data_IF_345597751703
#
_entry.id   IF_345597751703
#
_cell.length_a   1.000
_cell.length_b   1.000
_cell.length_c   1.000
_cell.angle_alpha   90.00
_cell.angle_beta   90.00
_cell.angle_gamma   90.00
#
_symmetry.space_group_name_H-M   'P 1'
#
loop_
_entity.id
_entity.type
_entity.pdbx_description
1 polymer ?
#
# COMPACT_ATOMS: atom_id res chain seq x y z
N UNK A 1 -6.41 20.34 -4.00
CA UNK A 1 -6.87 19.85 -3.13
C UNK A 1 -5.51 19.14 -2.59
N UNK A 2 -4.67 19.29 -1.35
CA UNK A 2 -3.80 18.65 -1.14
C UNK A 2 -3.92 17.80 0.24
N UNK A 3 -3.37 16.30 0.11
CA UNK A 3 -3.91 15.84 1.46
C UNK A 3 -3.20 14.50 1.35
N UNK A 4 -3.19 13.82 2.60
CA UNK A 4 -3.24 12.29 2.81
C UNK A 4 -4.35 11.71 1.80
N UNK A 5 -4.14 10.40 1.10
CA UNK A 5 -5.26 10.13 0.02
C UNK A 5 -6.60 9.65 0.68
N UNK A 6 -6.52 8.93 2.19
CA UNK A 6 -8.17 9.02 2.46
C UNK A 6 -8.81 10.03 3.15
N UNK A 7 -7.82 11.12 3.11
CA UNK A 7 -8.68 12.30 3.33
C UNK A 7 -9.25 13.15 2.18
N UNK A 8 -8.25 12.29 1.39
CA UNK A 8 -8.91 12.83 -0.39
C UNK A 8 -9.93 12.24 -0.38
N UNK A 9 -10.34 10.65 -0.51
CA UNK A 9 -10.92 10.27 -0.68
C UNK A 9 -12.27 10.83 0.46
N UNK A 10 -12.10 10.95 1.61
CA UNK A 10 -12.90 11.14 2.50
C UNK A 10 -13.70 12.83 1.63
N UNK A 11 -12.98 13.74 1.46
CA UNK A 11 -13.56 14.37 1.04
C UNK A 11 -14.22 14.24 -0.75
N UNK A 12 -13.86 13.67 -1.63
CA UNK A 12 -14.17 12.84 -2.45
C UNK A 12 -16.04 12.63 -2.46
N UNK A 13 -16.06 11.81 -1.39
CA UNK A 13 -17.46 11.48 -0.40
C UNK A 13 -17.91 11.86 0.11
N UNK A 14 -17.62 12.98 1.17
CA UNK A 14 -18.27 14.45 0.84
C UNK A 14 -19.16 15.41 -0.36
N UNK A 15 -17.83 15.26 -1.36
CA UNK A 15 -18.50 16.24 -2.57
C UNK A 15 -19.25 15.85 -3.22
N UNK A 16 -19.54 14.15 -3.26
CA UNK A 16 -20.15 13.72 -4.27
C UNK A 16 -22.06 13.80 -3.53
N UNK A 17 -22.27 13.54 -1.83
CA UNK A 17 -22.75 13.51 -1.36
C UNK A 17 -23.80 14.83 -1.11
N UNK A 18 -23.12 15.66 -1.36
CA UNK A 18 -23.18 17.26 -1.23
C UNK A 18 -24.66 17.89 -1.93
N UNK A 19 -25.85 17.97 -1.48
CA UNK A 19 -26.63 18.33 -2.61
C UNK A 19 -26.42 19.71 -3.14
N UNK A 20 -25.67 20.65 -2.74
CA UNK A 20 -25.67 22.10 -3.16
C UNK A 20 -24.71 21.98 -4.28
N UNK A 21 -24.05 20.40 -4.10
CA UNK A 21 -22.48 20.61 -4.58
C UNK A 21 -23.01 19.74 -6.19
N UNK A 22 -24.16 18.96 -6.09
CA UNK A 22 -24.79 18.02 -6.99
C UNK A 22 -24.71 18.97 -8.22
N UNK A 23 -24.81 18.41 -9.23
CA UNK A 23 -24.48 18.76 -10.58
C UNK A 23 -23.88 20.26 -11.14
N UNK A 24 -22.77 20.38 -10.20
CA UNK A 24 -21.62 21.50 -10.22
C UNK A 24 -21.24 21.25 -11.16
N UNK A 25 -20.29 22.14 -12.06
CA UNK A 25 -19.07 21.63 -13.07
C UNK A 25 -17.87 21.83 -12.03
N UNK A 26 -17.23 20.88 -11.60
CA UNK A 26 -16.09 21.28 -10.39
C UNK A 26 -14.83 20.91 -11.29
N UNK A 27 -13.81 21.49 -11.59
CA UNK A 27 -12.35 20.93 -12.03
C UNK A 27 -11.60 20.19 -10.93
N UNK A 28 -12.00 19.51 -10.31
CA UNK A 28 -11.14 18.83 -8.71
C UNK A 28 -10.18 18.41 -8.69
N UNK A 29 -8.76 18.65 -8.75
CA UNK A 29 -7.23 17.72 -8.93
C UNK A 29 -6.91 17.64 -7.70
N UNK A 30 -6.34 16.42 -7.19
CA UNK A 30 -5.53 16.10 -5.92
C UNK A 30 -4.44 15.92 -6.21
N UNK A 31 -3.46 16.40 -5.03
CA UNK A 31 -2.11 16.21 -5.17
C UNK A 31 -2.19 15.28 -3.86
N UNK A 32 -1.70 13.86 -3.76
CA UNK A 32 -1.17 13.29 -2.66
C UNK A 32 -0.20 12.85 -2.03
N UNK A 33 -0.18 12.65 -0.76
CA UNK A 33 1.30 12.31 0.18
C UNK A 33 1.55 11.94 1.22
N UNK A 34 2.64 11.34 1.56
CA UNK A 34 2.60 11.15 3.04
C UNK A 34 2.20 9.27 3.69
N UNK A 35 1.02 8.90 2.38
CA UNK A 35 1.63 7.51 1.81
C UNK A 35 1.45 6.55 0.65
N UNK A 36 1.47 5.40 0.31
CA UNK A 36 1.09 4.94 -1.02
C UNK A 36 -0.18 5.34 -1.42
N UNK A 37 -0.42 5.62 -2.55
CA UNK A 37 -1.82 5.65 -3.26
C UNK A 37 -2.01 4.14 -3.69
N UNK A 38 -3.08 2.96 -3.64
CA UNK A 38 -3.54 1.98 -4.71
C UNK A 38 -3.73 2.48 -6.00
N UNK A 39 -3.84 2.22 -7.27
CA UNK A 39 -4.73 2.32 -8.49
C UNK A 39 -6.01 2.20 -8.43
N UNK A 40 -6.63 1.32 -7.63
CA UNK A 40 -8.13 1.16 -7.20
C UNK A 40 -8.76 2.28 -6.02
N UNK A 41 -7.97 2.90 -5.42
CA UNK A 41 -8.01 4.14 -4.43
C UNK A 41 -8.02 5.45 -5.65
N UNK A 42 -6.82 5.38 -6.28
CA UNK A 42 -7.49 6.34 -7.59
C UNK A 42 -8.39 6.34 -8.06
N UNK A 43 -9.20 5.17 -8.77
CA UNK A 43 -9.94 4.89 -9.50
C UNK A 43 -11.49 5.48 -8.93
N UNK A 44 -11.19 4.89 -7.58
CA UNK A 44 -12.50 5.56 -6.49
C UNK A 44 -12.90 6.82 -6.21
N UNK A 45 -11.39 7.75 -6.43
CA UNK A 45 -11.25 9.01 -6.06
C UNK A 45 -11.46 9.60 -7.25
N UNK A 46 -11.38 9.47 -8.51
CA UNK A 46 -11.78 9.69 -9.66
C UNK A 46 -12.98 9.40 -10.17
N UNK A 47 -13.84 7.94 -10.01
CA UNK A 47 -15.02 8.18 -10.47
C UNK A 47 -16.29 8.61 -8.94
N UNK A 48 -15.45 9.24 -8.28
CA UNK A 48 -16.73 10.29 -7.44
C UNK A 48 -15.97 11.80 -7.87
N UNK A 49 -15.80 12.38 -9.12
CA UNK A 49 -15.60 13.78 -9.91
C UNK A 49 -14.61 14.40 -9.39
N UNK A 50 -13.13 13.69 -9.22
CA UNK A 50 -12.42 14.13 -9.31
C UNK A 50 -11.78 13.98 -10.76
N UNK A 51 -11.58 15.09 -11.42
CA UNK A 51 -10.84 15.54 -12.69
C UNK A 51 -9.44 14.71 -12.52
N UNK A 52 -8.57 14.87 -12.06
CA UNK A 52 -6.95 14.20 -11.86
C UNK A 52 -6.65 13.95 -10.22
N UNK A 53 -6.19 13.13 -9.77
CA UNK A 53 -5.08 12.59 -8.53
C UNK A 53 -4.07 12.46 -8.80
N UNK A 54 -2.81 12.92 -8.30
CA UNK A 54 -1.55 12.59 -8.46
C UNK A 54 -0.85 12.47 -7.44
N UNK A 55 0.02 12.12 -6.69
CA UNK A 55 0.53 11.36 -5.08
C UNK A 55 2.19 12.30 -5.46
N UNK A 56 2.83 12.77 -4.74
CA UNK A 56 4.15 13.41 -4.60
C UNK A 56 4.74 12.66 -3.32
N UNK A 57 5.96 12.29 -3.88
CA UNK A 57 7.04 11.76 -2.56
C UNK A 57 7.83 12.65 -1.74
N UNK A 58 7.63 12.96 -0.39
CA UNK A 58 8.40 14.01 0.15
C UNK A 58 8.86 12.78 1.74
N UNK A 59 9.75 13.52 2.55
CA UNK A 59 10.12 13.24 3.98
C UNK A 59 10.25 14.51 4.18
N UNK A 60 9.77 14.35 5.56
CA UNK A 60 10.17 15.70 6.78
C UNK A 60 11.58 16.27 6.67
N UNK A 61 12.78 15.68 6.84
CA UNK A 61 13.88 15.86 7.04
C UNK A 61 14.76 15.76 5.86
N UNK A 62 14.15 15.49 4.65
CA UNK A 62 14.04 16.26 3.18
C UNK A 62 13.53 17.21 3.01
N UNK A 63 13.20 17.00 1.95
CA UNK A 63 12.11 17.68 1.49
C UNK A 63 10.64 17.27 1.25
N UNK A 64 9.62 18.13 1.13
CA UNK A 64 8.00 17.80 0.41
C UNK A 64 8.16 17.33 -0.85
N UNK A 65 9.02 17.47 -1.87
CA UNK A 65 8.45 17.12 -2.98
C UNK A 65 9.70 16.68 -3.83
N UNK A 66 10.14 15.32 -3.30
CA UNK A 66 11.60 14.78 -4.16
C UNK A 66 11.45 14.23 -4.91
N UNK A 67 10.17 13.63 -5.39
CA UNK A 67 9.46 13.16 -6.69
C UNK A 67 8.15 13.38 -6.98
N UNK A 68 7.39 13.64 -8.25
CA UNK A 68 6.04 13.34 -8.53
C UNK A 68 5.83 12.91 -9.39
N UNK A 69 4.73 12.20 -9.54
CA UNK A 69 3.95 11.68 -10.43
C UNK A 69 3.03 12.64 -11.51
N UNK A 70 3.55 12.04 -13.08
CA UNK A 70 2.58 12.10 -13.94
C UNK A 70 1.47 11.20 -14.54
N UNK A 71 0.41 11.13 -15.31
CA UNK A 71 0.06 10.25 -16.73
C UNK A 71 1.07 9.24 -17.01
N UNK A 72 2.08 10.05 -17.28
CA UNK A 72 3.38 8.76 -17.45
C UNK A 72 3.10 7.49 -16.48
N UNK A 73 3.80 7.59 -14.82
CA UNK A 73 3.73 6.93 -13.76
C UNK A 73 2.60 6.23 -13.80
N UNK A 74 1.65 7.13 -13.39
CA UNK A 74 -0.01 6.31 -13.37
C UNK A 74 -0.20 5.10 -14.50
N UNK A 75 0.26 5.30 -15.57
CA UNK A 75 0.54 4.24 -16.76
C UNK A 75 1.19 3.04 -16.98
N UNK A 76 2.71 3.40 -16.15
CA UNK A 76 3.39 2.62 -15.90
C UNK A 76 2.52 1.57 -15.05
N UNK A 77 1.84 2.44 -13.71
CA UNK A 77 1.99 2.06 -12.73
C UNK A 77 0.57 0.74 -12.94
N UNK A 78 -0.55 1.25 -13.78
CA UNK A 78 -1.38 0.23 -14.55
C UNK A 78 -1.25 -0.71 -15.39
N UNK A 79 -0.03 -0.79 -15.94
CA UNK A 79 0.68 -1.29 -17.27
C UNK A 79 1.22 -2.71 -16.37
N UNK A 80 1.45 -2.65 -15.10
CA UNK A 80 2.41 -3.55 -14.07
C UNK A 80 1.21 -4.43 -13.49
N UNK A 81 0.01 -4.26 -13.06
CA UNK A 81 -0.98 -4.47 -12.84
C UNK A 81 -1.22 -5.28 -13.58
N UNK A 82 -1.47 -5.12 -14.93
CA UNK A 82 -1.94 -6.11 -16.21
C UNK A 82 -0.36 -6.98 -16.57
N UNK A 83 0.68 -6.99 -16.76
CA UNK A 83 1.67 -7.82 -16.75
C UNK A 83 2.54 -7.96 -15.92
N UNK A 84 2.13 -8.90 -14.89
CA UNK A 84 3.17 -9.23 -13.73
C UNK A 84 4.74 -9.57 -14.76
N UNK A 85 4.82 -10.15 -15.10
CA UNK A 85 6.73 -9.91 -16.21
C UNK A 85 7.25 -8.34 -15.99
N UNK A 86 6.33 -7.71 -16.32
CA UNK A 86 6.64 -6.48 -16.69
C UNK A 86 7.12 -5.28 -14.96
N UNK A 87 6.40 -6.03 -14.43
CA UNK A 87 6.37 -6.17 -12.70
C UNK A 87 7.30 -6.40 -12.43
N UNK A 88 7.71 -7.94 -12.60
CA UNK A 88 9.39 -8.39 -12.24
C UNK A 88 10.32 -7.62 -12.89
N UNK A 89 10.48 -7.36 -14.04
CA UNK A 89 11.45 -6.81 -14.87
C UNK A 89 12.12 -5.42 -14.56
N UNK A 90 10.66 -4.48 -13.68
CA UNK A 90 10.71 -3.30 -13.92
C UNK A 90 11.10 -3.07 -12.37
N UNK A 91 10.86 -4.22 -11.49
CA UNK A 91 11.05 -4.12 -9.85
C UNK A 91 10.94 -5.01 -8.98
N UNK A 92 11.22 -6.12 -9.86
CA UNK A 92 10.92 -7.47 -9.05
C UNK A 92 9.90 -7.86 -8.94
N UNK A 93 8.80 -7.32 -9.17
CA UNK A 93 7.78 -8.22 -8.85
C UNK A 93 6.59 -8.01 -7.86
N UNK A 94 5.56 -8.57 -7.96
CA UNK A 94 4.42 -7.88 -6.44
C UNK A 94 3.61 -6.42 -7.06
N UNK A 95 2.99 -6.39 -5.97
CA UNK A 95 2.11 -4.89 -5.95
C UNK A 95 3.01 -3.73 -7.09
N UNK A 96 2.11 -2.89 -7.47
CA UNK A 96 2.96 -1.90 -8.24
C UNK A 96 3.88 -0.94 -6.59
N UNK A 97 4.99 -0.42 -6.82
CA UNK A 97 5.36 0.75 -5.88
C UNK A 97 5.26 1.91 -6.20
N UNK A 98 4.96 2.79 -5.21
CA UNK A 98 4.76 4.49 -6.27
C UNK A 98 5.66 4.49 -6.92
N UNK A 99 5.33 5.27 -8.24
CA UNK A 99 6.64 5.95 -9.38
C UNK A 99 6.67 6.95 -9.67
N UNK A 100 7.89 8.06 -9.58
CA UNK A 100 8.35 9.09 -9.60
C UNK A 100 8.96 9.82 -10.88
N UNK A 101 9.07 10.50 -11.75
CA UNK A 101 10.17 11.26 -11.71
C UNK A 101 10.63 12.10 -10.41
N UNK A 102 12.08 12.23 -10.80
CA UNK A 102 12.33 13.33 -9.68
C UNK A 102 13.76 14.02 -10.66
N UNK A 103 13.70 15.26 -9.74
CA UNK A 103 15.20 15.83 -10.59
C UNK A 103 16.83 15.88 -9.89
N UNK A 104 17.70 15.06 -10.41
CA UNK A 104 18.93 14.53 -9.96
C UNK A 104 19.91 16.13 -9.98
N UNK A 105 18.94 16.59 -10.20
CA UNK A 105 19.86 18.44 -9.47
C UNK A 105 19.19 18.46 -8.16
N UNK A 106 18.81 18.40 -7.70
CA UNK A 106 18.15 18.29 -6.60
C UNK A 106 18.64 17.17 -5.76
N UNK A 107 18.48 16.15 -5.86
CA UNK A 107 18.65 15.21 -5.12
C UNK A 107 19.27 13.94 -6.14
N UNK A 108 21.00 13.51 -5.60
CA UNK A 108 20.99 11.95 -5.85
C UNK A 108 20.39 10.98 -5.26
N UNK A 109 19.99 10.18 -5.63
CA UNK A 109 19.52 8.97 -5.09
C UNK A 109 20.17 7.45 -5.57
N UNK A 110 20.28 7.01 -5.12
CA UNK A 110 20.80 5.59 -5.24
C UNK A 110 20.13 4.49 -4.61
N UNK A 111 20.30 3.02 -4.50
CA UNK A 111 19.87 1.68 -4.36
C UNK A 111 20.64 1.11 -3.49
N UNK A 112 20.72 0.94 -1.91
CA UNK A 112 21.86 -0.45 -1.25
C UNK A 112 21.56 -1.72 -2.15
N UNK A 113 22.39 -2.58 -2.17
CA UNK A 113 22.31 -3.75 -2.04
C UNK A 113 21.26 -4.40 -1.72
N UNK A 114 20.36 -4.37 -0.67
CA UNK A 114 19.50 -4.73 0.19
C UNK A 114 18.30 -3.84 0.09
N UNK A 115 18.20 -3.06 -1.33
CA UNK A 115 16.95 -2.28 -1.65
C UNK A 115 16.43 -1.02 -1.27
N UNK A 116 17.61 -0.56 -0.31
CA UNK A 116 17.06 0.64 0.55
C UNK A 116 17.28 1.96 -0.38
N UNK A 117 16.46 2.89 -0.23
CA UNK A 117 16.81 4.25 -0.98
C UNK A 117 17.46 5.06 -0.35
N UNK A 118 18.67 5.94 -0.43
CA UNK A 118 19.94 6.65 0.13
C UNK A 118 19.80 7.52 -0.41
N UNK A 119 19.62 9.05 -0.13
CA UNK A 119 19.48 10.41 -0.49
C UNK A 119 20.88 11.19 -0.28
N UNK A 120 21.28 11.95 -1.04
CA UNK A 120 22.14 12.98 -1.05
C UNK A 120 21.63 14.65 -1.50
N UNK A 121 21.18 15.56 -0.62
CA UNK A 121 20.66 16.78 -1.30
C UNK A 121 21.57 17.78 -1.95
N UNK A 122 21.36 17.89 -3.39
CA UNK A 122 22.76 18.90 -4.01
C UNK A 122 21.95 19.84 -4.46
N UNK A 123 20.87 20.50 -3.68
CA UNK A 123 20.55 21.96 -3.27
C UNK A 123 21.55 23.36 -2.74
N UNK A 124 22.13 23.90 -2.91
CA UNK A 124 23.02 24.59 -2.62
C UNK A 124 22.48 25.58 -0.95
N UNK A 125 20.84 25.60 -1.55
CA UNK A 125 20.23 26.63 -0.47
C UNK A 125 19.48 26.11 1.11
N UNK A 126 19.98 24.85 0.62
CA UNK A 126 19.26 23.92 1.92
C UNK A 126 21.07 23.26 3.25
N UNK A 127 20.74 24.06 3.97
CA UNK A 127 21.41 24.44 5.40
C UNK A 127 22.11 22.55 5.66
N UNK A 128 21.26 21.32 5.25
CA UNK A 128 22.62 20.05 5.43
C UNK A 128 22.33 19.88 4.10
N UNK A 129 23.24 19.28 3.64
CA UNK A 129 23.53 18.24 2.02
C UNK A 129 22.76 16.90 2.39
N UNK A 130 22.66 16.49 3.53
CA UNK A 130 22.10 15.20 4.15
C UNK A 130 22.94 14.02 3.10
N UNK A 131 23.95 14.31 3.27
CA UNK A 131 24.44 13.30 2.74
C UNK A 131 24.58 11.64 3.04
N UNK A 132 24.31 10.83 1.88
CA UNK A 132 24.22 9.17 1.80
C UNK A 132 23.04 9.21 3.09
N UNK A 133 22.15 9.67 3.00
CA UNK A 133 20.94 10.00 4.31
C UNK A 133 20.12 8.57 4.08
N UNK A 134 19.86 7.91 4.53
CA UNK A 134 18.85 6.48 4.55
C UNK A 134 17.64 6.77 5.26
N UNK A 135 16.68 6.82 4.21
CA UNK A 135 15.28 6.99 4.74
C UNK A 135 14.34 5.71 5.39
N UNK A 136 15.44 4.16 5.30
CA UNK A 136 14.75 2.98 5.41
C UNK A 136 13.62 2.88 4.26
N UNK A 137 12.82 3.91 3.01
CA UNK A 137 12.62 2.98 2.20
C UNK A 137 12.62 2.07 1.09
N UNK A 138 12.31 1.29 1.43
CA UNK A 138 12.74 1.04 0.12
C UNK A 138 12.22 0.82 -1.70
N UNK A 139 12.99 0.40 -2.38
CA UNK A 139 12.43 1.34 -3.87
C UNK A 139 13.58 1.23 -4.80
N UNK A 140 13.72 1.67 -5.82
CA UNK A 140 14.61 1.45 -7.05
C UNK A 140 14.95 2.91 -7.92
N UNK A 141 15.73 2.98 -8.58
CA UNK A 141 16.14 3.85 -9.09
C UNK A 141 16.58 3.80 -11.00
N UNK A 142 15.97 4.23 -11.48
CA UNK A 142 15.88 3.67 -13.25
C UNK A 142 16.17 5.02 -13.96
N UNK A 143 17.02 4.60 -15.09
CA UNK A 143 17.22 5.71 -16.03
C UNK A 143 15.55 6.08 -17.38
N UNK A 144 15.28 6.95 -17.42
CA UNK A 144 13.93 6.79 -18.45
C UNK A 144 14.16 6.44 -19.49
N UNK A 145 15.26 5.63 -20.36
CA UNK A 145 15.75 5.47 -21.29
C UNK A 145 15.42 3.74 -21.48
N UNK A 146 15.96 2.89 -19.91
CA UNK A 146 15.47 1.94 -19.78
C UNK A 146 14.08 1.54 -19.25
N UNK A 147 13.59 2.33 -18.64
CA UNK A 147 12.16 2.30 -18.42
C UNK A 147 11.32 1.85 -19.69
N UNK A 148 11.45 3.03 -20.64
CA UNK A 148 10.83 2.69 -21.44
C UNK A 148 11.11 1.53 -22.64
N UNK A 149 12.67 1.31 -22.81
CA UNK A 149 12.56 0.22 -23.37
C UNK A 149 11.93 -1.13 -22.65
N UNK A 150 12.40 -1.23 -21.27
CA UNK A 150 11.49 -2.42 -20.50
C UNK A 150 9.98 -2.32 -20.78
N UNK A 151 9.07 -1.22 -21.30
CA UNK A 151 8.04 -1.02 -21.41
C UNK A 151 6.92 -1.54 -22.56
N UNK A 152 8.21 -0.91 -23.47
CA UNK A 152 7.95 -1.42 -25.12
C UNK A 152 8.15 -2.87 -25.04
N UNK A 153 9.13 -3.59 -24.52
CA UNK A 153 8.85 -5.01 -24.62
C UNK A 153 8.03 -5.86 -24.51
N UNK A 154 6.57 -5.27 -23.87
CA UNK A 154 5.67 -5.78 -23.05
C UNK A 154 4.66 -5.32 -23.91
N UNK A 155 5.01 -4.42 -24.74
CA UNK A 155 3.91 -4.30 -25.47
C UNK A 155 2.69 -2.67 -24.98
N UNK A 156 4.14 -2.58 -24.01
CA UNK A 156 3.21 -0.85 -23.16
C UNK A 156 4.22 0.20 -23.67
N UNK A 157 3.67 1.03 -24.86
CA UNK A 157 3.91 2.25 -25.31
C UNK A 157 3.72 3.53 -23.99
N UNK A 158 5.39 3.95 -23.28
CA UNK A 158 4.81 5.12 -22.16
C UNK A 158 5.84 6.67 -23.03
N UNK A 159 5.20 7.66 -22.62
CA UNK A 159 6.10 9.08 -23.48
C UNK A 159 6.76 9.88 -22.34
N UNK A 160 7.53 9.65 -21.54
CA UNK A 160 7.71 10.17 -20.31
C UNK A 160 7.88 12.07 -21.41
N UNK A 161 7.24 12.86 -20.72
CA UNK A 161 7.46 14.32 -21.01
C UNK A 161 8.75 14.80 -20.40
N UNK A 162 9.35 14.02 -19.84
CA UNK A 162 10.70 14.81 -19.46
C UNK A 162 11.76 13.43 -19.49
N UNK A 163 12.77 13.71 -19.79
CA UNK A 163 13.64 12.65 -19.44
C UNK A 163 14.66 12.43 -18.20
N UNK A 164 13.61 12.78 -17.48
CA UNK A 164 14.74 12.49 -15.95
C UNK A 164 14.67 11.03 -15.35
N UNK A 165 15.43 10.75 -14.34
CA UNK A 165 14.92 9.11 -14.08
C UNK A 165 13.91 9.00 -13.30
N UNK A 166 13.57 7.74 -12.86
CA UNK A 166 12.00 7.17 -12.25
C UNK A 166 13.14 6.61 -11.11
N UNK A 167 11.87 7.28 -10.48
CA UNK A 167 11.82 6.37 -8.56
C UNK A 167 11.04 5.76 -8.29
N UNK A 168 11.03 4.20 -8.12
CA UNK A 168 9.82 3.89 -7.27
C UNK A 168 9.95 3.31 -5.91
N UNK A 169 9.15 3.62 -5.59
CA UNK A 169 8.91 3.70 -3.34
C UNK A 169 8.08 2.83 -3.11
N UNK A 170 8.65 1.54 -2.46
CA UNK A 170 7.44 0.84 -1.98
C UNK A 170 7.19 1.07 -0.11
N UNK A 171 8.04 2.11 0.15
CA UNK A 171 8.10 2.78 1.43
C UNK A 171 8.74 1.89 2.37
N UNK A 172 9.13 2.76 3.99
CA UNK A 172 9.31 2.10 4.93
C UNK A 172 8.61 0.99 6.16
N UNK A 173 7.37 1.77 6.25
CA UNK A 173 6.21 1.15 7.01
C UNK A 173 5.19 0.67 5.96
N UNK A 174 4.35 -0.17 6.41
CA UNK A 174 3.91 -1.52 5.70
C UNK A 174 4.13 -2.53 5.83
N UNK A 175 5.53 -3.02 5.50
CA UNK A 175 5.80 -4.04 5.18
C UNK A 175 6.52 -5.15 6.33
N UNK A 176 5.93 -6.32 6.09
CA UNK A 176 6.29 -7.53 7.14
C UNK A 176 7.18 -8.75 7.12
N UNK A 177 7.64 -8.82 7.49
CA UNK A 177 8.91 -10.01 7.09
C UNK A 177 7.72 -11.50 7.16
N UNK A 178 8.11 -12.56 6.62
CA UNK A 178 7.64 -13.89 6.57
C UNK A 178 8.53 -14.63 6.25
N UNK A 179 9.09 -15.65 6.96
CA UNK A 179 9.93 -16.85 6.44
C UNK A 179 11.10 -16.05 5.58
N UNK A 180 11.19 -15.21 6.03
CA UNK A 180 12.54 -14.05 4.74
C UNK A 180 11.56 -13.36 3.29
N UNK A 181 10.80 -13.85 3.19
CA UNK A 181 9.53 -13.10 1.96
C UNK A 181 9.23 -11.53 2.59
N UNK A 182 9.12 -10.66 2.27
CA UNK A 182 8.79 -9.42 2.17
C UNK A 182 7.04 -9.54 2.14
N UNK A 183 6.59 -9.21 2.84
CA UNK A 183 4.75 -8.94 2.43
C UNK A 183 4.62 -7.77 2.89
N UNK A 184 4.56 -6.77 1.49
CA UNK A 184 3.56 -5.74 1.63
C UNK A 184 1.97 -5.43 2.07
N UNK A 185 2.06 -4.74 2.68
CA UNK A 185 0.32 -4.59 2.95
C UNK A 185 -0.31 -3.74 1.40
N UNK A 186 0.14 -3.69 0.58
CA UNK A 186 -0.61 -3.03 -0.77
C UNK A 186 -0.67 -4.93 -1.45
N UNK A 187 -0.14 -5.91 -0.77
CA UNK A 187 -0.73 -7.30 -1.10
C UNK A 187 -1.97 -7.49 -0.49
N UNK A 188 -2.30 -7.20 0.62
CA UNK A 188 -3.39 -7.02 1.52
C UNK A 188 -4.52 -6.44 1.16
N UNK A 189 -4.44 -5.35 0.86
CA UNK A 189 -5.05 -4.29 0.24
C UNK A 189 -5.63 -4.73 -1.19
N UNK A 190 -5.22 -5.51 -2.14
CA UNK A 190 -5.27 -5.58 -3.57
C UNK A 190 -5.59 -7.25 -3.19
N UNK A 191 -5.80 -7.56 -2.68
CA UNK A 191 -6.41 -9.21 -2.23
C UNK A 191 -7.61 -9.06 -1.63
N UNK A 192 -7.79 -8.15 -0.70
CA UNK A 192 -9.22 -7.82 -0.06
C UNK A 192 -10.17 -7.49 -1.15
N UNK A 193 -9.91 -6.19 -1.95
CA UNK A 193 -10.08 -5.45 -2.89
C UNK A 193 -10.65 -6.84 -4.10
N UNK A 194 -9.83 -7.22 -4.27
CA UNK A 194 -10.21 -8.46 -5.48
C UNK A 194 -11.83 -9.50 -4.70
N UNK A 195 -11.24 -9.75 -3.06
CA UNK A 195 -12.44 -10.48 -2.93
C UNK A 195 -13.50 -10.50 -2.19
N UNK A 196 -13.49 -9.10 -1.66
CA UNK A 196 -14.64 -8.54 -0.88
C UNK A 196 -15.16 -7.74 -1.94
N UNK A 197 -16.26 -8.31 -3.01
CA UNK A 197 -17.22 -7.09 -3.82
C UNK A 197 -17.99 -6.74 -3.16
N UNK A 198 -18.55 -7.57 -2.25
CA UNK A 198 -20.01 -6.93 -1.46
C UNK A 198 -19.60 -5.92 -0.67
N UNK A 199 -18.19 -4.91 0.22
CA UNK A 199 -17.67 -4.23 0.44
C UNK A 199 -18.34 -4.80 2.25
N UNK A 200 -18.13 -6.16 2.59
CA UNK A 200 -17.93 -6.61 3.63
C UNK A 200 -16.99 -6.11 5.11
N UNK A 201 -15.81 -5.62 4.37
CA UNK A 201 -14.64 -5.85 4.96
C UNK A 201 -14.62 -4.05 4.72
N UNK A 202 -13.94 -3.40 6.02
CA UNK A 202 -14.00 -2.00 6.47
C UNK A 202 -12.57 -1.69 5.49
N UNK A 203 -13.08 -0.66 4.59
CA UNK A 203 -11.89 -0.57 3.65
C UNK A 203 -10.58 0.63 4.34
N UNK A 204 -10.97 1.18 5.52
CA UNK A 204 -10.01 1.40 5.71
C UNK A 204 -9.14 0.36 7.36
N UNK A 205 -9.49 -0.39 7.73
CA UNK A 205 -9.19 -1.03 8.85
C UNK A 205 -8.98 -2.97 9.04
N UNK A 206 -8.04 -2.65 7.89
CA UNK A 206 -7.24 -4.09 7.92
C UNK A 206 -5.60 -3.58 7.80
N UNK A 207 -4.91 -4.80 8.45
CA UNK A 207 -3.20 -4.66 8.79
C UNK A 207 -2.54 -5.95 8.57
N UNK A 208 -0.90 -5.63 8.77
CA UNK A 208 -0.42 -6.89 8.71
C UNK A 208 -0.15 -7.14 10.15
N UNK A 209 0.09 -7.68 11.09
CA UNK A 209 0.38 -8.04 12.40
C UNK A 209 1.41 -9.28 12.29
N UNK A 210 2.61 -9.12 13.26
CA UNK A 210 4.08 -10.23 13.20
C UNK A 210 3.23 -10.35 14.63
N UNK A 211 2.74 -11.20 15.06
CA UNK A 211 2.96 -11.82 16.69
C UNK A 211 4.01 -12.64 17.48
N UNK A 212 4.62 -13.26 16.17
CA UNK A 212 6.49 -13.54 16.50
C UNK A 212 7.26 -13.62 15.25
N UNK A 213 8.41 -14.07 15.67
CA UNK A 213 9.19 -13.92 14.32
C UNK A 213 9.15 -15.06 12.92
N UNK A 214 8.14 -15.95 13.18
CA UNK A 214 7.98 -17.07 12.57
C UNK A 214 6.07 -17.07 11.93
N UNK A 215 5.60 -15.79 12.71
CA UNK A 215 4.10 -15.92 12.48
C UNK A 215 3.64 -14.57 11.56
N UNK A 216 2.49 -14.97 11.16
CA UNK A 216 1.85 -13.38 10.22
C UNK A 216 0.42 -13.83 10.42
N UNK A 217 0.17 -12.63 10.41
CA UNK A 217 -1.56 -12.69 10.87
C UNK A 217 -2.03 -11.33 9.73
N UNK A 218 -2.99 -11.50 8.92
CA UNK A 218 -3.84 -10.92 8.11
C UNK A 218 -5.01 -10.17 9.28
N UNK A 219 -4.95 -8.75 10.05
CA UNK A 219 -6.09 -8.32 10.24
C UNK A 219 -6.88 -7.97 9.32
N UNK A 220 -8.25 -7.99 10.05
CA UNK A 220 -9.42 -7.48 8.99
C UNK A 220 -10.81 -7.06 10.36
N UNK A 221 -11.30 -6.20 10.45
CA UNK A 221 -12.52 -5.16 10.51
C UNK A 221 -13.36 -5.66 9.50
N UNK A 222 -14.98 -6.46 10.06
CA UNK A 222 -16.22 -6.10 9.40
C UNK A 222 -16.27 -4.53 9.02
N UNK A 223 -17.38 -4.08 8.26
CA UNK A 223 -18.00 -3.28 8.15
C UNK A 223 -19.25 -2.78 8.96
N UNK A 224 -19.90 -3.64 9.40
CA UNK A 224 -21.16 -4.17 9.94
C UNK A 224 -21.12 -4.75 10.62
N UNK A 225 -22.11 -5.51 11.67
CA UNK A 225 -22.28 -6.38 12.53
C UNK A 225 -22.38 -7.26 11.73
N UNK A 226 -23.55 -7.19 10.70
CA UNK A 226 -24.07 -8.61 9.92
C UNK A 226 -23.23 -8.71 8.91
N UNK A 227 -22.22 -7.45 8.30
CA UNK A 227 -21.10 -8.21 7.49
C UNK A 227 -20.31 -9.36 8.69
N UNK A 228 -19.98 -8.66 9.43
CA UNK A 228 -18.62 -9.35 10.86
C UNK A 228 -19.59 -11.32 10.53
N UNK A 229 -21.21 -11.51 11.11
CA UNK A 229 -21.79 -12.56 11.03
C UNK A 229 -21.13 -13.69 9.76
N UNK A 230 -21.69 -12.78 8.55
CA UNK A 230 -21.41 -13.56 7.16
C UNK A 230 -19.95 -13.87 7.14
N UNK A 231 -18.98 -12.74 7.30
CA UNK A 231 -17.46 -13.31 7.18
C UNK A 231 -17.17 -14.33 8.18
N UNK A 232 -17.48 -14.35 9.49
CA UNK A 232 -16.97 -15.23 10.62
C UNK A 232 -17.92 -16.70 10.11
N UNK A 233 -18.99 -16.54 9.56
CA UNK A 233 -19.59 -17.82 9.07
C UNK A 233 -18.72 -18.66 7.70
N UNK A 234 -18.26 -17.77 6.73
CA UNK A 234 -17.27 -18.41 5.90
C UNK A 234 -15.88 -18.17 6.03
N UNK A 235 -15.49 -17.90 7.39
CA UNK A 235 -13.76 -17.19 7.16
C UNK A 235 -12.89 -18.27 6.96
N UNK A 236 -12.77 -19.81 7.24
CA UNK A 236 -12.15 -20.49 6.38
C UNK A 236 -12.10 -20.38 4.82
N UNK A 237 -12.95 -20.09 4.23
CA UNK A 237 -12.48 -19.72 3.04
C UNK A 237 -12.25 -18.14 2.49
N UNK A 238 -12.74 -17.91 3.15
CA UNK A 238 -12.52 -16.34 3.27
C UNK A 238 -10.55 -16.02 3.66
N UNK A 239 -10.17 -16.46 4.62
CA UNK A 239 -8.44 -16.92 4.56
C UNK A 239 -8.00 -17.76 3.55
N UNK A 240 -8.60 -18.29 2.78
CA UNK A 240 -7.93 -19.54 1.48
C UNK A 240 -7.25 -18.74 0.82
N UNK A 241 -8.88 -17.91 0.33
CA UNK A 241 -8.68 -17.23 -1.02
C UNK A 241 -7.94 -16.17 -0.88
N UNK A 242 -7.58 -15.50 0.68
CA UNK A 242 -6.97 -14.36 0.96
C UNK A 242 -5.76 -14.36 0.36
N UNK A 243 -5.51 -15.64 1.32
CA UNK A 243 -3.53 -15.97 1.33
C UNK A 243 -3.72 -16.52 -0.11
N UNK A 244 -4.28 -17.18 -0.60
CA UNK A 244 -3.39 -17.79 -2.43
C UNK A 244 -3.50 -16.36 -2.90
N UNK A 245 -4.29 -15.39 -3.27
CA UNK A 245 -4.15 -14.36 -3.89
C UNK A 245 -3.59 -13.71 -3.92
N UNK A 246 -2.79 -13.22 -2.07
CA UNK A 246 -1.69 -12.47 -1.72
C UNK A 246 -0.29 -13.82 -2.76
N UNK A 247 -0.12 -14.96 -2.25
CA UNK A 247 0.70 -16.02 -2.93
C UNK A 247 0.57 -15.34 -4.24
N UNK A 248 -0.06 -15.48 -5.14
CA UNK A 248 -0.47 -14.66 -6.72
C UNK A 248 0.71 -14.02 -6.93
N UNK A 249 0.65 -12.88 -6.21
CA UNK A 249 1.33 -11.59 -6.56
C UNK A 249 2.38 -11.79 -5.90
N UNK A 250 2.93 -12.97 -5.01
CA UNK A 250 4.16 -12.54 -4.46
C UNK A 250 4.68 -13.76 -4.26
N UNK A 251 5.61 -14.72 -5.31
CA UNK A 251 6.33 -15.19 -5.65
C UNK A 251 7.21 -16.09 -4.40
N UNK A 252 8.01 -14.91 -3.81
CA UNK A 252 8.84 -15.56 -2.51
C UNK A 252 7.68 -15.90 -1.51
N UNK A 253 6.94 -15.05 -1.05
CA UNK A 253 6.06 -15.52 -0.04
C UNK A 253 5.03 -17.09 -0.47
N UNK A 254 4.71 -17.42 -2.03
CA UNK A 254 4.31 -18.40 -2.09
C UNK A 254 5.38 -19.73 -1.92
N UNK A 255 6.90 -19.34 -2.34
CA UNK A 255 7.82 -20.45 -2.37
C UNK A 255 8.01 -20.84 -0.30
N UNK A 256 7.45 -19.51 0.42
CA UNK A 256 7.61 -20.54 1.64
C UNK A 256 6.26 -20.87 2.01
N UNK A 257 5.27 -20.41 1.45
CA UNK A 257 4.33 -21.67 1.89
C UNK A 257 3.69 -23.01 1.32
N UNK A 258 4.64 -22.79 0.19
CA UNK A 258 5.13 -24.53 -0.30
C UNK A 258 6.10 -25.25 0.38
N UNK A 259 6.98 -24.41 0.63
CA UNK A 259 7.82 -25.05 1.72
C UNK A 259 7.67 -25.67 3.13
N UNK A 260 5.93 -25.29 3.71
CA UNK A 260 5.41 -25.12 5.11
C UNK A 260 6.17 -25.14 5.84
N UNK A 261 7.76 -24.31 6.31
CA UNK A 261 9.31 -24.65 6.63
C UNK A 261 8.30 -22.90 8.22
N UNK A 262 7.32 -22.50 7.89
CA UNK A 262 6.65 -21.30 8.98
C UNK A 262 5.33 -21.86 8.80
N UNK A 263 4.89 -21.49 10.51
CA UNK A 263 3.27 -21.44 10.84
C UNK A 263 2.29 -20.77 9.75
N UNK A 264 1.77 -21.66 8.87
CA UNK A 264 0.57 -21.05 8.08
C UNK A 264 0.12 -19.72 8.36
N UNK A 265 0.15 -18.55 7.80
CA UNK A 265 -0.56 -17.13 8.27
C UNK A 265 -2.01 -17.01 8.34
N UNK A 266 -2.39 -16.49 9.38
CA UNK A 266 -3.96 -16.47 9.94
C UNK A 266 -4.45 -15.26 9.58
N UNK A 267 -6.07 -15.45 9.45
CA UNK A 267 -6.95 -14.03 9.48
C UNK A 267 -7.53 -13.84 10.99
N UNK A 268 -7.52 -12.83 11.18
CA UNK A 268 -7.86 -12.28 12.34
C UNK A 268 -9.26 -11.44 12.07
N UNK A 269 -10.33 -12.13 12.41
CA UNK A 269 -11.49 -10.91 12.02
C UNK A 269 -12.10 -10.17 13.05
N UNK A 270 -12.22 -9.11 13.25
CA UNK A 270 -12.85 -7.82 14.40
C UNK A 270 -14.19 -7.45 13.82
N UNK A 271 -15.00 -7.37 15.11
CA UNK A 271 -16.18 -6.53 14.87
C UNK A 271 -15.89 -5.17 14.87
N UNK A 272 -17.21 -4.36 14.30
CA UNK A 272 -16.70 -2.98 13.79
C UNK A 272 -16.57 -2.10 14.97
N UNK A 273 -15.49 -1.16 15.23
CA UNK A 273 -15.35 -0.34 15.91
C UNK A 273 -14.69 -1.26 17.10
N UNK A 274 -14.35 -2.65 16.67
CA UNK A 274 -13.58 -3.03 18.26
C UNK A 274 -12.07 -3.55 18.19
N UNK A 275 -11.48 -3.50 16.66
CA UNK A 275 -10.32 -3.75 16.23
C UNK A 275 -8.99 -2.93 16.86
N UNK A 276 -8.22 -3.54 17.50
CA UNK A 276 -6.83 -2.30 17.54
C UNK A 276 -6.63 -0.81 16.48
N UNK A 277 -6.70 -1.34 15.52
CA UNK A 277 -6.69 0.06 14.37
C UNK A 277 -8.23 1.08 14.99
N UNK A 278 -9.24 0.51 15.04
CA UNK A 278 -10.49 1.33 15.22
C UNK A 278 -10.24 2.06 16.83
N UNK A 279 -9.44 1.30 17.59
CA UNK A 279 -8.56 1.77 18.37
C UNK A 279 -8.20 2.57 18.47
N UNK A 280 -7.48 2.66 17.90
CA UNK A 280 -5.51 4.06 17.65
C UNK A 280 -6.06 5.14 16.64
N UNK A 281 -7.30 4.58 15.52
CA UNK A 281 -8.17 5.85 15.26
C UNK A 281 -8.80 7.07 15.98
N UNK A 282 -9.83 6.08 17.27
CA UNK A 282 -10.10 6.98 18.00
C UNK A 282 -9.51 7.91 18.88
N UNK A 283 -8.72 7.09 19.23
CA UNK A 283 -7.31 8.05 19.92
C UNK A 283 -6.76 8.80 19.46
N UNK A 284 -6.35 8.72 18.14
CA UNK A 284 -5.40 9.54 17.30
C UNK A 284 -5.83 9.93 15.80
N UNK A 285 -7.02 10.48 15.65
CA UNK A 285 -7.85 10.82 14.47
C UNK A 285 -7.09 11.14 13.38
N UNK A 286 -5.84 11.95 13.89
CA UNK A 286 -4.93 12.66 12.81
C UNK A 286 -4.14 12.06 12.22
N UNK A 287 -3.51 10.74 13.20
CA UNK A 287 -2.23 9.75 12.60
C UNK A 287 -2.94 9.23 11.59
N UNK A 288 -1.51 8.25 10.87
CA UNK A 288 -1.83 7.67 9.84
C UNK A 288 -2.44 6.81 10.23
N UNK A 289 -3.42 5.40 9.16
CA UNK A 289 -3.09 4.55 9.84
C UNK A 289 -2.60 3.41 9.47
N UNK A 290 -2.42 2.58 10.89
CA UNK A 290 -1.53 1.53 10.91
C UNK A 290 -1.53 0.48 10.10
N UNK A 291 -1.10 0.29 8.93
CA UNK A 291 -0.75 -0.89 7.88
C UNK A 291 -0.04 -1.94 8.72
N UNK A 292 1.01 -1.94 9.59
CA UNK A 292 1.54 -2.85 10.15
C UNK A 292 1.36 -2.62 11.46
N UNK A 293 1.01 -3.50 12.43
CA UNK A 293 0.96 -3.87 14.08
C UNK A 293 2.29 -4.57 14.26
N UNK A 294 3.03 -3.96 15.31
CA UNK A 294 4.11 -4.57 15.89
C UNK A 294 3.57 -4.76 17.37
N UNK A 295 4.16 -6.30 18.06
CA UNK A 295 3.67 -6.78 19.51
C UNK A 295 3.81 -5.88 20.50
N UNK A 296 2.73 -5.26 21.57
CA UNK A 296 3.30 -4.78 22.57
C UNK A 296 2.36 -4.82 23.45
N UNK A 297 3.21 -4.68 24.54
CA UNK A 297 2.19 -5.10 25.86
C UNK A 297 0.61 -4.41 26.27
N UNK A 298 0.60 -3.22 25.52
CA UNK A 298 -0.87 -2.50 25.17
C UNK A 298 -1.27 -3.05 24.37
N UNK A 299 -0.84 -3.53 23.05
CA UNK A 299 -1.82 -4.22 22.10
C UNK A 299 -1.68 -5.39 22.43
N UNK A 300 -1.47 -6.20 23.66
CA UNK A 300 -2.09 -7.45 24.02
C UNK A 300 -3.02 -7.29 24.88
N UNK A 301 -3.45 -6.68 25.63
CA UNK A 301 -4.53 -5.81 26.78
C UNK A 301 -5.68 -5.38 25.79
N UNK A 302 -5.05 -4.67 24.82
CA UNK A 302 -6.16 -4.32 23.89
C UNK A 302 -7.15 -5.70 22.64
N UNK A 303 -5.75 -6.68 22.78
CA UNK A 303 -6.60 -8.28 21.95
C UNK A 303 -7.11 -8.78 23.02
N UNK A 304 -6.57 -9.00 24.25
CA UNK A 304 -7.37 -9.55 25.52
C UNK A 304 -8.74 -8.66 25.88
N UNK A 305 -8.86 -7.99 25.58
CA UNK A 305 -10.44 -6.72 25.20
C UNK A 305 -11.37 -7.54 24.17
N UNK A 306 -10.82 -7.58 22.95
CA UNK A 306 -11.42 -8.10 21.90
C UNK A 306 -11.57 -9.52 21.64
N UNK A 307 -11.81 -10.05 23.02
CA UNK A 307 -12.42 -11.12 23.13
C UNK A 307 -13.10 -11.82 22.50
N UNK A 308 -13.96 -11.34 21.61
CA UNK A 308 -14.80 -11.84 20.70
C UNK A 308 -13.85 -11.65 18.74
N UNK A 309 -13.14 -11.21 19.04
CA UNK A 309 -12.14 -11.55 17.83
C UNK A 309 -11.99 -13.08 16.99
N UNK A 310 -12.13 -13.22 16.27
CA UNK A 310 -12.19 -14.44 15.37
C UNK A 310 -11.19 -15.09 15.10
N UNK A 311 -10.31 -15.81 15.35
CA UNK A 311 -8.70 -15.99 14.94
C UNK A 311 -9.13 -17.81 14.39
N UNK A 312 -8.60 -17.60 12.91
CA UNK A 312 -8.57 -18.79 12.17
C UNK A 312 -7.44 -20.00 12.37
N UNK A 313 -7.98 -21.07 13.62
CA UNK A 313 -7.07 -21.62 14.25
C UNK A 313 -6.92 -23.15 12.88
N UNK A 314 -5.82 -23.72 12.76
CA UNK A 314 -5.81 -24.59 11.82
C UNK A 314 -6.33 -26.01 11.25
N UNK A 315 -7.93 -25.70 11.91
CA UNK A 315 -8.65 -27.41 11.70
C UNK A 315 -8.57 -27.52 10.00
N UNK A 316 -9.23 -26.56 9.07
CA UNK A 316 -9.68 -27.09 7.72
C UNK A 316 -8.63 -26.08 7.10
N UNK A 317 -7.58 -26.59 6.48
CA UNK A 317 -6.62 -26.45 5.65
C UNK A 317 -6.62 -27.70 5.12
N UNK A 318 -6.74 -28.33 3.36
CA UNK A 318 -6.00 -29.09 2.84
C UNK A 318 -4.79 -28.82 2.38
N UNK A 319 -3.94 -29.90 2.48
CA UNK A 319 -2.55 -29.88 2.09
C UNK A 319 -2.62 -30.10 1.00
#
# INVERSE_FOLDING_TARGET
LCGYPPNIRNIANAIQNDPDLQGRKLALHGIVGGEGMTEDLRDEILGKGFTSVFSSYGASDLDINIGYETETEVDIRKACLKHPELAKELYGGGPPPMVFHYDPLHYFIETTKEGELVFTCCRKERASPRIRYNLHDTGKVMMSKDVVAICKKYGVEINPKINLPFLFVHGREGTESYGGSKVHYEHLEQAIRALDTDKRVNPDRFALHKPSENELEFWVEAQTDEAYEVLKGDIDNFQRKLIDKIAESNTDFKKILDGKANPHPQVRLFKPGESPMSIHFKQNPHRKLQRVVKDSAELKEQLAKASDSHIVTHANYPV
#
